data_IF_239674170810
#
_entry.id   IF_239674170810
#
_cell.length_a   1.000
_cell.length_b   1.000
_cell.length_c   1.000
_cell.angle_alpha   90.00
_cell.angle_beta   90.00
_cell.angle_gamma   90.00
#
_symmetry.space_group_name_H-M   'P 1'
#
loop_
_entity.id
_entity.type
_entity.pdbx_description
1 polymer ?
#
# COMPACT_ATOMS: atom_id res chain seq x y z
N UNK A 1 5.73 13.32 -12.11
CA UNK A 1 6.99 12.63 -12.46
C UNK A 1 7.26 12.01 -13.99
N UNK A 2 7.07 11.97 -15.35
CA UNK A 2 7.26 10.55 -16.13
C UNK A 2 8.61 10.22 -15.73
N UNK A 3 8.48 8.88 -15.40
CA UNK A 3 9.89 8.06 -15.45
C UNK A 3 9.63 7.29 -16.90
N UNK A 4 11.12 6.72 -16.61
CA UNK A 4 11.34 6.42 -18.10
C UNK A 4 10.53 5.29 -18.87
N UNK A 5 9.83 3.86 -17.66
CA UNK A 5 8.87 3.22 -17.43
C UNK A 5 7.91 3.05 -17.66
N UNK A 6 7.20 5.02 -17.26
CA UNK A 6 6.21 5.06 -17.84
C UNK A 6 5.79 4.85 -18.99
N UNK A 7 6.60 6.25 -19.47
CA UNK A 7 6.36 6.08 -21.34
C UNK A 7 6.68 4.84 -22.30
N UNK A 8 7.15 3.61 -21.37
CA UNK A 8 7.66 2.35 -22.22
C UNK A 8 6.13 1.57 -22.09
N UNK A 9 5.65 1.53 -20.53
CA UNK A 9 4.02 1.36 -20.55
C UNK A 9 2.78 1.98 -21.32
N UNK A 10 2.79 3.25 -21.28
CA UNK A 10 2.40 3.97 -21.83
C UNK A 10 2.06 3.59 -23.10
N UNK A 11 2.97 3.14 -24.15
CA UNK A 11 3.38 2.92 -25.66
C UNK A 11 2.86 1.22 -25.40
N UNK A 12 3.41 0.71 -24.77
CA UNK A 12 2.94 -1.01 -25.13
C UNK A 12 1.34 -0.73 -24.89
N UNK A 13 0.40 -0.01 -24.25
CA UNK A 13 -0.76 -0.29 -23.76
C UNK A 13 -1.54 0.26 -24.76
N UNK A 14 -0.94 1.40 -25.69
CA UNK A 14 -1.79 1.95 -26.67
C UNK A 14 -0.96 1.12 -28.49
N UNK A 15 -0.24 0.68 -28.29
CA UNK A 15 0.07 -0.63 -29.41
C UNK A 15 -1.16 -1.76 -28.93
N UNK A 16 -0.52 -2.40 -28.15
CA UNK A 16 -2.30 -3.13 -27.20
C UNK A 16 -3.24 -2.96 -27.85
N UNK A 17 -3.92 -2.19 -27.48
CA UNK A 17 -5.11 -1.16 -28.15
C UNK A 17 -5.30 -1.09 -29.58
N UNK A 18 -3.94 -0.68 -29.81
CA UNK A 18 -4.55 -0.23 -31.49
C UNK A 18 -3.95 -1.22 -32.75
N UNK A 19 -3.33 -2.23 -32.06
CA UNK A 19 -2.42 -3.41 -32.93
C UNK A 19 -3.42 -4.36 -34.24
N UNK A 20 -4.95 -3.99 -34.29
CA UNK A 20 -5.65 -4.03 -35.11
C UNK A 20 -5.20 -3.21 -36.89
N UNK A 21 -5.53 -2.25 -36.06
CA UNK A 21 -4.95 -0.72 -36.90
C UNK A 21 -3.48 -1.03 -37.36
N UNK A 22 -2.28 -0.94 -36.64
CA UNK A 22 -1.61 -0.95 -36.66
C UNK A 22 -0.62 -2.21 -37.57
N UNK A 23 -1.64 -3.61 -37.49
CA UNK A 23 -1.66 -4.68 -38.67
C UNK A 23 -1.91 -4.56 -40.01
N UNK A 24 -3.18 -3.64 -40.20
CA UNK A 24 -3.38 -3.25 -41.25
C UNK A 24 -2.91 -2.21 -41.90
N UNK A 25 -2.30 -1.21 -41.83
CA UNK A 25 -1.91 0.04 -42.26
C UNK A 25 -0.57 -1.09 -42.73
N UNK A 26 0.51 -1.77 -41.71
CA UNK A 26 1.95 -2.57 -42.27
C UNK A 26 1.22 -3.08 -43.02
N UNK A 27 0.60 -4.38 -43.18
CA UNK A 27 0.29 -5.15 -44.51
C UNK A 27 -0.03 -4.97 -45.62
N UNK A 28 -1.27 -3.03 -45.60
CA UNK A 28 -0.99 -2.22 -46.87
C UNK A 28 -0.06 -1.45 -47.25
N UNK A 29 1.34 -1.39 -46.29
CA UNK A 29 2.36 -0.96 -47.00
C UNK A 29 3.27 -1.37 -47.55
N UNK A 30 4.30 -0.76 -48.95
CA UNK A 30 5.21 -1.45 -49.12
C UNK A 30 6.57 -1.21 -48.61
N UNK A 31 7.42 -2.02 -48.35
CA UNK A 31 8.24 -2.08 -47.37
C UNK A 31 8.35 -1.68 -45.88
N UNK A 32 6.81 -2.14 -44.94
CA UNK A 32 6.92 -1.94 -44.18
C UNK A 32 7.60 -3.08 -43.40
N UNK A 33 7.80 -2.78 -41.86
CA UNK A 33 8.09 -3.99 -40.68
C UNK A 33 6.65 -5.00 -40.75
N UNK A 34 7.22 -6.36 -40.42
CA UNK A 34 6.33 -7.39 -40.61
C UNK A 34 5.09 -6.63 -39.02
N UNK A 35 3.83 -7.30 -38.94
CA UNK A 35 3.21 -6.83 -37.94
C UNK A 35 3.75 -8.15 -36.60
N UNK A 36 3.31 -7.64 -35.53
CA UNK A 36 3.72 -8.56 -34.27
C UNK A 36 3.06 -9.95 -34.69
N UNK A 37 3.32 -10.76 -34.56
CA UNK A 37 3.28 -11.56 -34.17
C UNK A 37 1.97 -11.92 -33.26
N UNK A 38 1.10 -13.57 -32.66
CA UNK A 38 0.20 -13.54 -31.52
C UNK A 38 1.34 -14.26 -30.27
N UNK A 39 2.50 -14.35 -30.32
CA UNK A 39 3.64 -15.05 -29.74
C UNK A 39 3.54 -13.42 -28.69
N UNK A 40 4.13 -12.11 -29.92
CA UNK A 40 4.94 -11.00 -29.62
C UNK A 40 3.80 -10.21 -28.62
N UNK A 41 2.42 -10.40 -29.03
CA UNK A 41 1.15 -9.83 -28.51
C UNK A 41 0.88 -10.22 -27.23
N UNK A 42 1.12 -11.34 -26.58
CA UNK A 42 1.11 -11.80 -25.44
C UNK A 42 2.41 -11.78 -24.74
N UNK A 43 3.46 -11.63 -25.02
CA UNK A 43 4.42 -11.06 -24.55
C UNK A 43 4.35 -9.98 -23.81
N UNK A 44 3.94 -8.89 -24.76
CA UNK A 44 3.61 -7.25 -24.68
C UNK A 44 2.17 -6.81 -23.59
N UNK A 45 1.35 -8.04 -23.45
CA UNK A 45 0.31 -8.37 -22.02
C UNK A 45 0.83 -8.17 -21.36
N UNK A 46 1.88 -9.77 -20.56
CA UNK A 46 2.85 -9.97 -19.60
C UNK A 46 3.40 -8.30 -19.36
N UNK A 47 3.69 -7.80 -19.71
CA UNK A 47 5.33 -6.79 -20.19
C UNK A 47 3.70 -5.65 -19.31
N UNK A 48 2.90 -5.49 -19.76
CA UNK A 48 1.97 -4.41 -19.34
C UNK A 48 1.08 -4.86 -18.32
N UNK A 49 0.94 -5.89 -18.17
CA UNK A 49 0.22 -6.39 -16.54
C UNK A 49 1.54 -6.01 -15.72
N UNK A 50 3.07 -6.79 -15.55
CA UNK A 50 3.63 -6.78 -14.84
C UNK A 50 4.18 -4.87 -14.34
N UNK A 51 3.77 -4.05 -15.56
CA UNK A 51 4.38 -2.67 -15.48
C UNK A 51 2.67 -1.76 -14.68
N UNK A 52 2.05 -2.30 -14.68
CA UNK A 52 0.66 -1.70 -14.08
C UNK A 52 0.90 -1.41 -13.06
N UNK A 53 1.37 -2.03 -11.91
CA UNK A 53 1.15 -1.48 -10.17
C UNK A 53 2.47 -0.35 -10.04
N UNK A 54 3.23 -0.89 -11.03
CA UNK A 54 4.16 0.43 -10.67
C UNK A 54 3.50 1.24 -11.28
N UNK A 55 2.80 1.57 -12.31
CA UNK A 55 2.26 2.95 -13.04
C UNK A 55 1.20 3.45 -12.09
N UNK A 56 0.28 2.73 -11.08
CA UNK A 56 -0.70 2.79 -10.31
C UNK A 56 -0.17 3.42 -8.66
N UNK A 57 1.25 2.88 -8.66
CA UNK A 57 1.79 3.44 -7.37
C UNK A 57 2.41 4.59 -7.80
N UNK A 58 3.01 4.85 -8.82
CA UNK A 58 3.28 6.56 -9.23
C UNK A 58 2.52 7.49 -9.12
N UNK A 59 1.17 6.84 -9.50
CA UNK A 59 -0.10 7.76 -9.84
C UNK A 59 -0.40 8.25 -8.29
N UNK A 60 -0.55 7.34 -7.54
CA UNK A 60 -0.96 7.56 -5.76
C UNK A 60 -0.05 8.11 -5.61
N UNK A 61 1.47 8.23 -5.67
CA UNK A 61 2.32 9.01 -4.58
C UNK A 61 1.94 10.49 -5.55
N UNK A 62 2.43 10.90 -7.13
CA UNK A 62 2.45 12.11 -7.82
C UNK A 62 1.19 12.90 -8.05
N UNK A 63 -0.17 12.05 -7.69
CA UNK A 63 -1.19 12.94 -7.34
C UNK A 63 -1.75 13.44 -5.99
N UNK A 64 -1.13 12.82 -5.13
CA UNK A 64 -1.18 13.80 -3.64
C UNK A 64 -0.54 14.92 -3.80
N UNK A 65 -1.48 15.95 -3.63
CA UNK A 65 -0.53 17.66 -3.45
C UNK A 65 0.31 17.34 -2.59
N UNK A 66 0.30 16.91 -1.11
CA UNK A 66 1.32 16.73 -0.49
C UNK A 66 1.89 15.03 -0.27
N UNK A 67 2.73 14.46 -0.62
CA UNK A 67 3.54 13.69 -0.67
C UNK A 67 3.63 13.51 0.61
N UNK A 68 2.83 12.51 1.80
CA UNK A 68 3.44 12.67 2.94
C UNK A 68 4.31 11.05 3.04
N UNK A 69 5.42 11.55 4.13
CA UNK A 69 5.89 9.86 4.17
C UNK A 69 4.92 8.94 4.66
N UNK A 70 4.07 9.22 5.57
CA UNK A 70 3.14 7.94 5.53
C UNK A 70 2.20 7.27 4.75
N UNK A 71 2.57 7.41 3.31
CA UNK A 71 2.40 6.52 2.15
C UNK A 71 3.46 5.89 1.75
N UNK A 72 4.30 6.05 2.03
CA UNK A 72 5.58 5.64 1.63
C UNK A 72 5.08 3.80 1.94
N UNK A 73 5.13 3.35 3.15
CA UNK A 73 4.79 2.06 3.46
C UNK A 73 3.69 1.31 3.08
N UNK A 74 2.18 1.74 2.89
CA UNK A 74 1.22 1.22 2.55
C UNK A 74 1.30 0.98 0.62
N UNK A 75 2.39 2.37 -0.07
CA UNK A 75 2.29 1.81 -1.59
C UNK A 75 3.32 0.39 -1.87
N UNK A 76 4.64 0.69 -0.68
CA UNK A 76 5.15 -0.67 -0.81
C UNK A 76 5.02 -1.66 -0.66
N UNK A 77 3.92 -1.89 0.04
CA UNK A 77 3.16 -3.28 0.72
C UNK A 77 2.00 -3.54 -0.33
N UNK A 78 1.07 -2.78 -0.93
CA UNK A 78 0.36 -2.45 -2.15
C UNK A 78 0.60 -2.93 -3.35
N UNK A 79 2.08 -2.58 -3.47
CA UNK A 79 3.07 -2.48 -5.08
C UNK A 79 3.50 -4.53 -5.02
N UNK A 80 4.13 -5.06 -3.71
CA UNK A 80 4.30 -6.26 -3.53
C UNK A 80 3.22 -7.08 -3.58
N UNK A 81 2.25 -6.95 -2.77
CA UNK A 81 1.19 -7.72 -3.19
C UNK A 81 0.50 -8.02 -4.42
N UNK A 82 0.13 -6.73 -5.09
CA UNK A 82 0.05 -6.44 -7.09
C UNK A 82 0.93 -7.62 -7.55
N UNK A 83 2.43 -7.50 -7.62
CA UNK A 83 3.50 -7.71 -8.45
C UNK A 83 3.42 -9.44 -7.45
N UNK A 84 3.14 -9.94 -6.40
CA UNK A 84 2.38 -11.33 -6.47
C UNK A 84 1.67 -12.01 -6.69
N UNK A 85 0.45 -11.53 -7.43
CA UNK A 85 -0.61 -11.86 -7.61
C UNK A 85 -0.78 -11.99 -9.24
N UNK A 86 -0.20 -11.33 -10.10
CA UNK A 86 -0.21 -11.25 -11.52
C UNK A 86 0.82 -12.59 -11.77
N UNK A 87 -0.26 -13.40 -12.84
CA UNK A 87 -0.36 -14.38 -13.76
C UNK A 87 0.20 -13.92 -14.96
N UNK A 88 1.16 -14.37 -15.38
CA UNK A 88 2.15 -14.31 -16.91
C UNK A 88 1.87 -15.25 -17.30
N UNK A 89 1.75 -15.36 -18.86
CA UNK A 89 1.44 -16.51 -19.73
C UNK A 89 2.54 -16.98 -20.58
N UNK A 90 3.38 -16.31 -20.53
CA UNK A 90 4.59 -16.52 -21.47
C UNK A 90 5.79 -16.42 -20.30
N UNK A 91 7.01 -17.37 -21.54
CA UNK A 91 7.84 -17.92 -20.30
C UNK A 91 8.93 -16.63 -20.40
N UNK A 92 9.00 -15.76 -21.26
CA UNK A 92 9.68 -14.70 -21.13
C UNK A 92 9.01 -13.88 -19.66
N UNK A 93 7.72 -13.67 -19.76
CA UNK A 93 6.85 -13.12 -18.60
C UNK A 93 7.44 -13.41 -17.21
N UNK A 94 7.60 -15.00 -17.21
CA UNK A 94 7.83 -16.15 -16.37
C UNK A 94 9.40 -15.71 -15.46
N UNK A 95 10.18 -15.68 -16.38
CA UNK A 95 11.76 -15.42 -16.30
C UNK A 95 11.93 -13.67 -15.53
N UNK A 96 11.03 -13.08 -16.16
CA UNK A 96 11.43 -11.73 -15.29
C UNK A 96 10.83 -11.46 -13.60
N UNK A 97 11.06 -12.36 -13.17
CA UNK A 97 11.02 -12.64 -11.80
C UNK A 97 11.95 -11.86 -11.13
N UNK A 98 13.68 -10.95 -11.86
CA UNK A 98 14.16 -9.74 -11.48
C UNK A 98 13.27 -8.82 -10.67
N UNK A 99 12.34 -8.36 -11.76
CA UNK A 99 11.41 -7.63 -11.26
C UNK A 99 10.71 -7.45 -9.82
N UNK A 100 10.48 -8.49 -8.91
CA UNK A 100 9.88 -9.44 -7.81
C UNK A 100 11.29 -8.78 -6.99
N UNK A 101 12.69 -9.73 -7.08
CA UNK A 101 14.02 -9.39 -6.55
C UNK A 101 14.09 -8.12 -6.34
N UNK A 102 14.12 -6.98 -7.27
CA UNK A 102 14.66 -5.54 -7.46
C UNK A 102 13.71 -5.25 -6.82
N UNK A 103 12.10 -5.11 -6.60
CA UNK A 103 11.51 -4.67 -5.76
C UNK A 103 11.39 -4.98 -4.22
N UNK A 104 11.81 -5.92 -3.85
CA UNK A 104 12.42 -5.90 -2.33
C UNK A 104 13.63 -5.57 -2.35
N UNK A 105 14.60 -6.13 -2.95
CA UNK A 105 16.55 -5.11 -2.24
C UNK A 105 16.09 -3.95 -2.50
N UNK A 106 14.93 -3.08 -3.26
CA UNK A 106 15.17 -1.91 -3.32
C UNK A 106 14.39 -0.80 -2.30
N UNK A 107 13.21 -1.42 -1.55
CA UNK A 107 11.79 -1.16 -1.49
C UNK A 107 12.03 -1.25 0.45
N UNK A 108 12.04 -2.93 0.53
CA UNK A 108 12.17 -3.25 2.07
C UNK A 108 12.32 -2.59 2.91
N UNK A 109 13.90 -1.97 3.02
CA UNK A 109 14.11 -1.42 4.00
C UNK A 109 13.28 0.41 4.45
N UNK A 110 12.23 0.35 3.15
CA UNK A 110 11.37 1.55 3.83
C UNK A 110 10.53 1.02 5.10
N UNK A 111 10.21 -0.07 5.22
CA UNK A 111 8.89 -0.47 6.20
C UNK A 111 9.93 -0.82 7.90
N UNK A 112 11.27 -0.34 7.38
CA UNK A 112 12.43 -0.83 9.26
C UNK A 112 13.08 0.33 9.56
N UNK A 113 12.32 1.59 8.36
CA UNK A 113 13.13 2.85 9.06
C UNK A 113 11.94 3.69 9.63
N UNK A 114 12.39 4.40 10.76
CA UNK A 114 11.55 5.48 12.04
C UNK A 114 10.87 5.91 11.15
N UNK A 115 11.42 6.87 10.25
CA UNK A 115 9.99 8.40 10.00
C UNK A 115 8.77 7.61 8.62
N UNK A 116 9.24 6.47 7.79
CA UNK A 116 8.16 6.28 7.30
C UNK A 116 7.56 5.27 8.07
N UNK A 117 7.84 4.95 9.33
CA UNK A 117 7.19 3.83 10.48
C UNK A 117 6.26 4.40 11.36
N UNK A 118 6.63 5.86 11.83
CA UNK A 118 6.12 6.93 12.62
C UNK A 118 4.82 7.48 11.88
N UNK A 119 5.32 8.17 10.69
CA UNK A 119 4.16 8.55 9.86
C UNK A 119 2.99 7.52 9.48
N UNK A 120 2.77 6.75 8.95
CA UNK A 120 2.35 6.03 8.61
C UNK A 120 1.38 5.44 9.82
N UNK A 121 1.88 5.08 11.29
CA UNK A 121 1.11 4.92 12.43
C UNK A 121 0.15 6.04 12.67
N UNK A 122 0.84 7.20 12.43
CA UNK A 122 0.40 8.62 12.73
C UNK A 122 -0.95 8.77 12.26
N UNK A 123 -1.27 7.94 11.32
CA UNK A 123 -2.24 8.51 9.23
C UNK A 123 -3.12 7.99 9.71
N UNK A 124 -4.37 8.18 10.31
CA UNK A 124 -5.66 7.98 9.82
C UNK A 124 -6.24 6.70 9.37
N UNK A 125 -5.99 6.75 7.86
CA UNK A 125 -5.95 6.09 6.73
C UNK A 125 -5.43 4.97 7.10
N UNK A 126 -4.55 4.84 7.82
CA UNK A 126 -3.50 3.59 7.51
C UNK A 126 -2.84 2.86 8.90
N UNK A 127 -2.79 3.68 10.16
CA UNK A 127 -2.65 3.25 11.50
C UNK A 127 -1.66 1.57 10.78
N UNK A 128 -2.17 0.65 12.19
CA UNK A 128 -1.05 -0.26 11.55
C UNK A 128 -1.23 -1.32 10.52
N UNK A 129 -2.65 -1.30 9.69
CA UNK A 129 -3.24 -1.63 8.38
C UNK A 129 -2.23 -1.51 7.52
N UNK A 130 -1.54 -0.16 7.40
CA UNK A 130 -0.56 0.71 6.26
C UNK A 130 1.05 -0.48 6.05
N UNK A 131 1.02 -1.76 7.14
CA UNK A 131 1.73 -2.35 6.97
C UNK A 131 1.89 -3.61 6.42
N UNK A 132 3.13 -4.31 5.87
CA UNK A 132 2.77 -5.57 5.26
C UNK A 132 3.36 -6.57 6.46
N UNK A 133 4.32 -6.67 7.45
CA UNK A 133 4.68 -7.48 8.76
C UNK A 133 4.11 -6.60 9.75
N UNK A 134 2.94 -7.54 10.71
CA UNK A 134 2.70 -6.62 11.94
C UNK A 134 3.60 -6.17 12.71
N UNK A 135 4.75 -7.29 12.95
CA UNK A 135 5.89 -6.59 13.67
C UNK A 135 6.20 -5.43 13.49
N UNK A 136 6.21 -5.01 12.55
CA UNK A 136 6.98 -3.59 12.10
C UNK A 136 6.09 -2.72 12.10
N UNK A 137 4.77 -3.10 12.19
CA UNK A 137 3.54 -2.13 12.43
C UNK A 137 4.12 -1.68 14.24
N UNK A 138 4.31 -2.84 15.17
CA UNK A 138 4.02 -2.80 16.57
C UNK A 138 5.50 -2.14 16.83
N UNK A 139 6.65 -2.28 16.24
CA UNK A 139 7.70 -1.52 16.22
C UNK A 139 7.87 0.35 15.87
N UNK A 140 6.47 0.20 14.81
CA UNK A 140 6.67 1.87 14.39
C UNK A 140 5.15 2.44 15.76
N UNK A 141 4.55 1.62 16.59
CA UNK A 141 4.02 1.50 17.67
C UNK A 141 5.12 2.21 18.99
N UNK A 142 5.89 1.86 18.67
CA UNK A 142 6.81 2.42 19.96
C UNK A 142 7.81 3.22 19.66
N UNK A 143 8.55 2.95 18.53
CA UNK A 143 9.39 4.61 18.18
C UNK A 143 7.66 5.87 18.05
N UNK A 144 6.89 5.39 18.04
CA UNK A 144 6.16 6.90 18.23
C UNK A 144 5.82 7.01 19.59
N UNK A 145 5.40 5.91 20.26
CA UNK A 145 5.78 6.41 21.79
C UNK A 145 6.80 6.73 22.61
N UNK A 146 7.91 6.12 22.02
CA UNK A 146 9.30 6.98 22.56
C UNK A 146 9.57 7.99 21.84
N UNK A 147 9.39 8.87 20.97
CA UNK A 147 9.36 10.44 20.33
C UNK A 147 8.46 10.62 21.70
N UNK A 148 6.69 10.71 22.22
CA UNK A 148 6.31 11.13 22.92
C UNK A 148 7.02 11.29 24.15
N UNK A 149 7.62 10.45 24.77
CA UNK A 149 7.98 10.23 25.78
C UNK A 149 9.56 10.90 26.27
N UNK A 150 9.98 11.15 25.13
CA UNK A 150 10.78 12.38 24.78
C UNK A 150 10.96 13.93 24.53
N UNK A 151 9.38 14.15 23.77
CA UNK A 151 9.22 14.86 23.95
C UNK A 151 8.37 15.99 25.18
N UNK A 152 7.84 15.29 25.71
CA UNK A 152 7.09 15.71 27.31
C UNK A 152 8.19 15.63 28.11
N UNK A 153 8.01 17.44 28.85
CA UNK A 153 8.98 17.36 29.76
C UNK A 153 8.88 16.45 30.96
N UNK A 154 9.87 15.62 31.43
CA UNK A 154 9.65 14.71 33.00
C UNK A 154 8.89 15.85 33.78
N UNK A 155 7.84 15.30 33.83
CA UNK A 155 6.33 16.24 34.54
C UNK A 155 7.10 16.07 36.42
N UNK A 156 7.34 17.57 36.53
CA UNK A 156 7.50 17.33 38.37
C UNK A 156 6.14 17.35 38.23
N UNK A 157 5.72 16.62 39.11
CA UNK A 157 4.22 16.25 40.16
C UNK A 157 4.68 16.82 41.14
N UNK A 158 4.44 18.19 41.21
CA UNK A 158 3.60 18.57 42.51
C UNK A 158 3.07 20.02 42.28
N UNK A 159 2.15 19.93 41.76
CA UNK A 159 0.86 20.46 42.77
C UNK A 159 -0.17 20.60 42.55
N UNK A 160 -0.92 19.72 43.47
CA UNK A 160 -2.70 19.68 44.14
C UNK A 160 -2.99 20.45 43.44
N UNK A 161 -4.15 20.78 42.80
CA UNK A 161 -5.30 21.93 42.55
C UNK A 161 -6.36 20.95 41.92
N UNK A 162 -7.33 20.11 43.00
CA UNK A 162 -8.73 19.68 42.23
C UNK A 162 -9.34 20.40 41.68
N UNK A 163 -9.66 20.54 40.90
CA UNK A 163 -11.40 20.73 40.31
C UNK A 163 -11.51 19.70 39.31
N UNK A 164 -12.60 19.00 39.44
CA UNK A 164 -13.93 17.94 38.84
C UNK A 164 -14.09 18.82 37.02
N UNK A 165 -14.00 17.92 36.68
CA UNK A 165 -15.04 17.88 35.28
C UNK A 165 -14.88 16.62 34.61
N UNK A 166 -16.42 15.66 34.77
CA UNK A 166 -16.53 14.45 34.35
C UNK A 166 -16.60 14.13 32.73
N UNK A 167 -15.72 13.18 32.30
CA UNK A 167 -15.80 12.75 30.77
C UNK A 167 -16.63 11.39 31.38
N UNK A 168 -18.00 11.47 30.95
CA UNK A 168 -18.64 10.07 31.71
C UNK A 168 -18.77 9.60 30.26
N UNK A 169 -18.25 9.65 29.27
CA UNK A 169 -18.87 8.96 27.73
C UNK A 169 -18.09 7.39 27.58
N UNK A 170 -16.99 6.78 28.47
CA UNK A 170 -16.23 6.12 28.22
C UNK A 170 -16.93 4.60 28.80
N UNK A 171 -17.90 4.26 29.79
CA UNK A 171 -17.83 3.32 30.68
C UNK A 171 -19.53 3.09 30.32
N UNK A 172 -19.60 1.75 29.26
CA UNK A 172 -20.37 0.94 29.22
C UNK A 172 -19.96 -0.43 28.02
N UNK A 173 -19.13 -0.85 28.55
CA UNK A 173 -19.86 -2.32 28.12
C UNK A 173 -18.64 -3.48 28.58
N UNK A 174 -18.97 -3.93 29.84
CA UNK A 174 -18.46 -5.53 30.26
C UNK A 174 -19.04 -5.29 31.81
N UNK A 175 -19.89 -6.42 31.82
CA UNK A 175 -20.08 -7.25 32.85
C UNK A 175 -21.25 -7.01 33.65
N UNK A 176 -22.60 -7.72 33.02
CA UNK A 176 -23.71 -8.05 33.84
C UNK A 176 -23.80 -9.27 33.80
N UNK A 177 -23.14 -11.06 34.63
CA UNK A 177 -24.04 -12.06 34.30
C UNK A 177 -24.11 -12.17 36.03
N UNK A 178 -25.39 -12.68 36.92
CA UNK A 178 -25.80 -12.92 37.43
C UNK A 178 -25.62 -11.76 38.98
N UNK A 179 -27.31 -11.84 39.54
CA UNK A 179 -27.94 -12.97 40.66
C UNK A 179 -29.38 -12.43 40.66
N UNK A 180 -30.16 -13.22 41.46
CA UNK A 180 -31.52 -13.13 41.11
C UNK A 180 -32.04 -12.53 42.23
N UNK A 181 -33.71 -12.27 42.11
CA UNK A 181 -34.49 -12.49 43.18
C UNK A 181 -35.66 -13.29 42.72
N UNK A 182 -36.85 -14.12 43.25
CA UNK A 182 -37.07 -13.70 44.91
C UNK A 182 -38.36 -14.16 44.68
N UNK A 183 -39.47 -14.81 44.68
CA UNK A 183 -40.60 -14.79 45.21
C UNK A 183 -41.82 -13.71 44.77
N UNK A 184 -42.89 -14.48 44.61
CA UNK A 184 -44.48 -13.89 44.73
C UNK A 184 -45.57 -15.38 45.26
N UNK A 185 -46.25 -14.32 45.67
CA UNK A 185 -47.11 -15.27 47.11
C UNK A 185 -48.28 -15.68 46.12
N UNK A 186 -49.12 -16.43 46.60
CA UNK A 186 -50.71 -17.46 46.33
C UNK A 186 -51.46 -16.54 46.03
N UNK A 187 -52.19 -16.49 44.72
CA UNK A 187 -54.37 -16.67 44.94
C UNK A 187 -53.94 -17.36 43.70
#
# INVERSE_FOLDING_TARGET
MPTRWNSAYAMIKRILKTNEFITLALVSSRGAPLPFSAAEVDILNDISELLSPFEEATLSVSTNTKVSASIIIPVICELNHKINNIKVNTEKGKNMTTIKFSLTKRLASYETRTIPRIATILDPRFKKHGFCNPFNAEEGVKAVQHELFTQLPANPLHHQHRNQADFHFYKSKAKTRCTLPGQMPLS
#
